data_IF_398394414284
#
_entry.id   IF_398394414284
#
_cell.length_a   1.000
_cell.length_b   1.000
_cell.length_c   1.000
_cell.angle_alpha   90.00
_cell.angle_beta   90.00
_cell.angle_gamma   90.00
#
_symmetry.space_group_name_H-M   'P 1'
#
loop_
_entity.id
_entity.type
_entity.pdbx_description
1 polymer ?
#
# COMPACT_ATOMS: atom_id res chain seq x y z
N UNK A 1 -7.68 -12.51 19.57
CA UNK A 1 -8.03 -11.38 18.29
C UNK A 1 -6.95 -10.19 18.66
N UNK A 2 -6.43 -9.46 18.04
CA UNK A 2 -5.10 -8.07 18.69
C UNK A 2 -5.94 -7.23 19.16
N UNK A 3 -5.10 -6.66 20.47
CA UNK A 3 -5.71 -5.61 21.07
C UNK A 3 -5.37 -4.25 20.18
N UNK A 4 -6.33 -3.36 20.61
CA UNK A 4 -5.72 -1.93 19.94
C UNK A 4 -4.50 -1.31 20.37
N UNK A 5 -3.84 -1.49 21.18
CA UNK A 5 -2.23 -1.37 21.32
C UNK A 5 -1.27 -1.73 20.98
N UNK A 6 -1.75 -3.27 20.89
CA UNK A 6 -1.20 -3.95 19.77
C UNK A 6 -1.43 -3.86 18.09
N UNK A 7 -2.06 -3.39 17.93
CA UNK A 7 -2.08 -2.52 16.00
C UNK A 7 -2.04 -1.60 16.32
N UNK A 8 -1.59 -0.51 17.32
CA UNK A 8 -0.65 0.95 16.68
C UNK A 8 0.54 0.43 17.07
N UNK A 9 1.05 -0.53 17.76
CA UNK A 9 2.31 -0.49 17.97
C UNK A 9 2.63 -0.95 16.41
N UNK A 10 1.60 -1.97 16.29
CA UNK A 10 2.58 -2.10 14.39
C UNK A 10 2.22 -0.93 13.32
N UNK A 11 1.68 -0.33 13.41
CA UNK A 11 1.30 0.73 12.64
C UNK A 11 2.21 2.35 12.82
N UNK A 12 3.12 1.50 13.79
CA UNK A 12 4.11 2.77 14.13
C UNK A 12 4.98 2.92 13.10
N UNK A 13 5.90 4.48 12.35
CA UNK A 13 6.92 4.19 11.91
C UNK A 13 8.15 3.97 12.10
N UNK A 14 8.82 3.11 11.78
CA UNK A 14 10.28 2.91 12.61
C UNK A 14 10.95 4.18 12.05
N UNK A 15 11.98 4.36 13.07
CA UNK A 15 13.10 5.67 12.85
C UNK A 15 13.91 5.32 11.62
N UNK A 16 14.33 6.40 10.79
CA UNK A 16 15.15 6.12 9.81
C UNK A 16 14.61 5.05 8.18
N UNK A 17 13.57 4.43 8.75
CA UNK A 17 12.82 3.71 7.70
C UNK A 17 11.51 4.23 7.11
N UNK A 18 11.29 3.10 5.96
CA UNK A 18 10.13 3.59 5.00
C UNK A 18 8.68 3.03 5.58
N UNK A 19 9.28 2.32 6.99
CA UNK A 19 8.76 0.63 7.17
C UNK A 19 8.11 0.48 8.92
N UNK A 20 7.10 -0.10 9.11
CA UNK A 20 6.67 -0.54 10.21
C UNK A 20 6.97 -1.48 10.60
N UNK A 21 6.67 -2.03 11.61
CA UNK A 21 5.79 -3.65 12.10
C UNK A 21 5.85 -4.55 11.20
N UNK A 22 6.01 -4.94 10.02
CA UNK A 22 5.73 -5.74 9.24
C UNK A 22 4.93 -5.28 7.88
N UNK A 23 4.95 -3.72 8.05
CA UNK A 23 4.45 -3.03 6.75
C UNK A 23 5.74 -2.09 6.08
N UNK A 24 5.41 -1.70 4.77
CA UNK A 24 5.93 -0.21 4.05
C UNK A 24 4.84 0.59 4.71
N UNK A 25 5.61 1.49 4.72
CA UNK A 25 4.77 2.79 4.16
C UNK A 25 4.84 3.91 3.14
N UNK A 26 3.89 4.91 2.31
CA UNK A 26 4.43 5.56 1.73
C UNK A 26 5.64 5.99 1.50
N UNK A 27 6.07 5.63 0.25
CA UNK A 27 7.51 6.27 0.11
C UNK A 27 8.19 7.68 -0.16
N UNK A 28 8.60 8.63 0.30
CA UNK A 28 8.75 10.14 -0.75
C UNK A 28 8.82 10.35 -2.28
N UNK A 29 9.50 9.17 -2.97
CA UNK A 29 9.63 9.01 -4.21
C UNK A 29 9.02 7.89 -4.69
N UNK A 30 8.93 7.85 -5.48
CA UNK A 30 8.77 6.19 -6.22
C UNK A 30 7.44 4.77 -4.97
N UNK A 31 6.48 5.76 -4.50
CA UNK A 31 5.88 4.68 -3.73
C UNK A 31 5.06 3.94 -4.22
N UNK A 32 5.02 2.55 -4.50
CA UNK A 32 3.81 1.74 -4.82
C UNK A 32 2.31 1.77 -4.23
N UNK A 33 2.24 2.86 -3.37
CA UNK A 33 1.01 3.27 -2.94
C UNK A 33 0.36 4.50 -3.43
N UNK A 34 0.79 4.93 -4.83
CA UNK A 34 0.77 6.05 -5.46
C UNK A 34 1.31 7.64 -4.58
N UNK A 35 0.60 8.16 -4.84
CA UNK A 35 0.71 10.25 -4.03
C UNK A 35 -0.50 10.69 -3.47
N UNK A 36 -1.80 9.69 -3.43
CA UNK A 36 -3.07 10.09 -2.55
C UNK A 36 -2.97 9.42 -1.40
N UNK A 37 -2.41 8.47 -1.11
CA UNK A 37 -2.59 7.36 0.86
C UNK A 37 -1.69 8.83 1.27
N UNK A 38 -2.40 8.93 2.73
CA UNK A 38 -2.22 9.65 3.72
C UNK A 38 -0.43 9.25 3.92
N UNK A 39 0.15 9.86 5.17
CA UNK A 39 1.60 9.71 5.08
C UNK A 39 1.82 8.90 6.37
N UNK A 40 0.07 8.24 7.24
CA UNK A 40 0.23 7.30 8.08
C UNK A 40 -0.36 5.84 7.76
N UNK A 41 -0.52 5.73 6.24
CA UNK A 41 -0.67 4.99 5.51
C UNK A 41 0.40 3.65 5.57
N UNK A 42 -0.32 2.53 5.58
CA UNK A 42 0.77 1.14 5.66
C UNK A 42 0.18 0.30 4.34
N UNK A 43 1.42 -0.87 3.95
CA UNK A 43 0.72 -1.32 3.11
C UNK A 43 2.12 -2.60 3.22
N UNK A 44 1.59 -3.78 2.13
CA UNK A 44 2.71 -4.65 1.77
C UNK A 44 2.26 -5.14 -0.01
N UNK A 45 3.61 -5.32 -0.28
CA UNK A 45 3.57 -6.31 -1.68
C UNK A 45 2.90 -7.27 -2.29
N UNK A 46 2.93 -7.84 -2.91
CA UNK A 46 2.81 -9.48 -3.24
C UNK A 46 3.87 -10.13 -4.30
N UNK A 47 4.38 -10.61 -4.34
CA UNK A 47 5.24 -11.37 -5.22
C UNK A 47 4.12 -11.63 -7.06
N UNK A 48 3.25 -12.11 -6.29
CA UNK A 48 2.24 -12.30 -6.98
C UNK A 48 1.64 -10.98 -8.46
N UNK A 49 1.81 -9.88 -7.50
CA UNK A 49 1.49 -8.34 -8.01
C UNK A 49 0.13 -8.05 -6.91
N UNK A 50 -0.12 -9.05 -6.13
CA UNK A 50 -0.93 -8.08 -5.47
C UNK A 50 -0.46 -7.23 -4.83
N UNK A 51 -1.44 -6.30 -3.88
CA UNK A 51 -1.14 -5.19 -2.93
C UNK A 51 -1.97 -4.68 -1.94
N UNK A 52 -1.89 -4.41 -0.82
CA UNK A 52 -2.95 -3.85 0.23
C UNK A 52 -2.58 -2.78 0.47
N UNK A 53 -3.47 -1.54 0.42
CA UNK A 53 -3.03 -0.32 1.46
C UNK A 53 -4.24 0.41 2.26
N UNK A 54 -3.85 0.68 2.93
CA UNK A 54 -4.77 0.56 4.23
C UNK A 54 -4.03 2.24 4.86
N UNK A 55 -5.13 2.99 4.50
CA UNK A 55 -5.25 4.74 5.13
C UNK A 55 -5.64 4.94 5.82
N UNK A 56 -5.38 4.77 7.36
CA UNK A 56 -5.44 5.20 8.56
C UNK A 56 -6.30 6.21 8.79
N UNK A 57 -6.03 7.25 8.53
CA UNK A 57 -6.38 8.71 8.67
C UNK A 57 -7.96 8.98 7.96
N UNK A 58 -8.35 8.37 7.15
CA UNK A 58 -9.57 8.24 6.11
C UNK A 58 -10.14 7.17 6.38
N UNK A 59 -10.01 5.54 6.78
CA UNK A 59 -10.56 4.77 7.43
C UNK A 59 -10.96 3.76 5.52
N UNK A 60 -9.95 4.10 4.94
CA UNK A 60 -9.61 3.75 3.41
C UNK A 60 -8.74 2.39 3.16
N UNK A 61 -9.30 1.19 3.06
CA UNK A 61 -8.62 0.38 1.96
C UNK A 61 -8.72 0.20 1.03
N UNK A 62 -7.58 0.14 0.17
CA UNK A 62 -7.28 -0.15 -1.26
C UNK A 62 -6.59 -1.97 -1.53
N UNK A 63 -7.35 -3.12 -2.03
CA UNK A 63 -6.73 -3.91 -2.11
C UNK A 63 -6.59 -4.14 -3.78
N UNK A 64 -5.49 -4.44 -4.30
CA UNK A 64 -5.45 -4.95 -5.70
C UNK A 64 -4.80 -6.27 -5.94
N UNK A 65 -5.42 -7.11 -6.59
CA UNK A 65 -5.37 -8.60 -6.93
C UNK A 65 -5.33 -8.80 -8.13
N UNK A 66 -4.27 -9.42 -8.29
CA UNK A 66 -3.11 -9.74 -10.21
C UNK A 66 -2.44 -11.24 -9.90
N UNK A 67 -2.06 -11.55 -11.07
CA UNK A 67 -1.08 -12.78 -11.42
C UNK A 67 -0.25 -11.94 -12.20
N UNK A 68 0.77 -11.37 -11.99
CA UNK A 68 1.83 -10.45 -12.78
C UNK A 68 2.90 -12.08 -12.99
N UNK A 69 3.09 -13.15 -12.74
CA UNK A 69 3.68 -14.15 -12.85
C UNK A 69 3.04 -15.47 -13.63
N UNK A 70 1.85 -14.98 -14.45
CA UNK A 70 1.48 -15.79 -15.05
C UNK A 70 1.39 -14.89 -17.02
N UNK A 71 2.04 -15.68 -17.83
CA UNK A 71 2.49 -17.30 -17.67
C UNK A 71 3.97 -17.56 -17.20
N UNK A 72 4.61 -16.58 -16.58
CA UNK A 72 5.93 -16.47 -16.89
C UNK A 72 6.26 -15.10 -16.23
N UNK A 73 7.49 -14.91 -14.98
CA UNK A 73 7.68 -13.93 -14.29
C UNK A 73 8.46 -12.53 -14.53
N UNK A 74 8.50 -12.24 -15.87
CA UNK A 74 9.64 -11.67 -16.82
C UNK A 74 8.73 -10.02 -16.79
N UNK A 75 7.19 -10.04 -16.76
CA UNK A 75 6.18 -8.87 -16.97
C UNK A 75 6.36 -8.59 -15.41
N UNK A 76 6.96 -7.08 -15.53
CA UNK A 76 7.77 -5.97 -14.23
C UNK A 76 6.49 -4.86 -14.69
N UNK A 77 5.50 -4.72 -15.50
CA UNK A 77 4.82 -3.35 -15.68
C UNK A 77 4.00 -3.10 -14.46
N UNK A 78 3.28 -4.61 -13.41
CA UNK A 78 2.78 -3.82 -11.90
C UNK A 78 3.49 -3.00 -11.68
N UNK A 79 4.85 -2.59 -11.39
CA UNK A 79 5.75 -1.71 -10.58
C UNK A 79 5.01 -0.41 -11.08
N UNK A 80 4.68 -0.01 -12.77
CA UNK A 80 4.27 1.18 -12.85
C UNK A 80 2.28 0.91 -12.47
N UNK A 81 1.91 -0.32 -12.58
CA UNK A 81 0.24 0.00 -12.83
C UNK A 81 -0.31 0.11 -11.50
N UNK A 82 0.68 -0.55 -10.29
CA UNK A 82 0.37 -0.21 -8.97
C UNK A 82 -0.08 1.17 -8.54
N UNK A 83 0.98 2.03 -8.31
CA UNK A 83 0.11 3.51 -8.30
C UNK A 83 -0.29 4.00 -8.53
N UNK A 84 -0.65 4.23 -9.98
CA UNK A 84 -1.51 4.54 -10.74
C UNK A 84 -2.98 3.98 -10.37
N UNK A 85 -3.53 2.90 -10.28
CA UNK A 85 -4.59 2.33 -9.82
C UNK A 85 -4.58 2.65 -8.52
N UNK A 86 -4.03 2.64 -7.93
CA UNK A 86 -4.29 3.58 -6.07
C UNK A 86 -4.67 4.61 -6.52
N UNK A 87 -4.10 5.76 -6.95
CA UNK A 87 -4.39 7.00 -7.18
C UNK A 87 -5.11 7.18 -7.99
N UNK A 88 -6.44 6.59 -8.88
CA UNK A 88 -7.10 6.45 -9.89
C UNK A 88 -8.21 6.27 -8.59
N UNK A 89 -8.18 5.15 -7.75
CA UNK A 89 -9.26 4.94 -6.77
C UNK A 89 -9.54 5.59 -5.72
N UNK A 90 -8.23 6.29 -5.21
CA UNK A 90 -8.06 7.20 -4.39
C UNK A 90 -8.59 8.47 -4.80
N UNK A 91 -9.29 8.87 -5.91
CA UNK A 91 -9.23 10.28 -7.01
C UNK A 91 -10.86 10.09 -7.01
N UNK A 92 -11.26 8.88 -6.84
CA UNK A 92 -13.22 9.05 -7.12
C UNK A 92 -13.20 8.80 -5.61
N UNK A 93 -12.43 8.16 -4.56
CA UNK A 93 -13.16 7.90 -3.31
C UNK A 93 -13.30 9.25 -2.50
N UNK A 94 -12.14 10.16 -3.14
CA UNK A 94 -11.68 11.19 -2.04
C UNK A 94 -12.65 12.43 -2.97
N UNK A 95 -13.45 12.41 -3.77
CA UNK A 95 -13.87 13.58 -5.09
C UNK A 95 -15.63 12.83 -4.48
N UNK A 96 -15.91 12.22 -3.73
CA UNK A 96 -17.51 11.77 -3.56
C UNK A 96 -17.49 12.58 -2.07
#
# INVERSE_FOLDING_TARGET
MLSRISVRQMMEKQCGTDRTFGFDTPAMSGSSAGKMFSKRSVGHLGFTGTSCWIDIDRDIIVLLFTNRVHPDRGNEAIKRFRPMIHDAVMSEILAA
#
